data_IF_542983976780
#
_entry.id   IF_542983976780
#
_cell.length_a   1.000
_cell.length_b   1.000
_cell.length_c   1.000
_cell.angle_alpha   90.00
_cell.angle_beta   90.00
_cell.angle_gamma   90.00
#
_symmetry.space_group_name_H-M   'P 1'
#
loop_
_entity.id
_entity.type
_entity.pdbx_description
1 polymer ?
#
# COMPACT_ATOMS: atom_id res chain seq x y z
N UNK A 1 -29.95 12.22 26.94
CA UNK A 1 -29.69 11.79 25.58
C UNK A 1 -30.77 11.97 24.52
N UNK A 2 -30.11 13.15 23.38
CA UNK A 2 -31.46 13.29 22.04
C UNK A 2 -30.87 12.09 21.22
N UNK A 3 -32.73 11.21 21.05
CA UNK A 3 -32.53 10.38 20.61
C UNK A 3 -33.15 10.77 18.64
N UNK A 4 -32.79 10.73 17.68
CA UNK A 4 -32.88 11.57 16.53
C UNK A 4 -33.71 10.03 15.67
N UNK A 5 -34.64 10.54 14.78
CA UNK A 5 -35.20 9.40 13.78
C UNK A 5 -33.32 9.24 12.64
N UNK A 6 -33.88 8.02 12.55
CA UNK A 6 -32.95 6.96 11.83
C UNK A 6 -31.29 6.74 12.83
N UNK A 7 -31.14 6.98 13.95
CA UNK A 7 -30.38 6.52 15.10
C UNK A 7 -30.26 4.94 15.32
N UNK A 8 -29.27 4.15 15.18
CA UNK A 8 -29.36 2.46 15.69
C UNK A 8 -29.80 2.74 17.16
N UNK A 9 -30.41 1.96 17.32
CA UNK A 9 -30.31 1.38 19.34
C UNK A 9 -30.62 0.19 19.51
N UNK A 10 -29.88 0.06 20.48
CA UNK A 10 -29.92 -1.14 21.26
C UNK A 10 -30.68 -1.49 22.50
N UNK A 11 -31.71 -2.20 22.92
CA UNK A 11 -32.71 -2.08 24.22
C UNK A 11 -31.47 -2.45 25.03
N UNK A 12 -32.41 -1.81 26.09
CA UNK A 12 -31.37 -1.67 27.62
C UNK A 12 -31.95 -3.35 27.98
N UNK A 13 -32.65 -3.76 27.99
CA UNK A 13 -33.91 -4.46 28.93
C UNK A 13 -34.04 -6.01 28.35
N UNK A 14 -33.42 -6.13 26.49
CA UNK A 14 -33.69 -7.53 25.63
C UNK A 14 -32.66 -7.08 24.94
N UNK A 15 -32.97 -8.50 24.53
CA UNK A 15 -31.83 -8.91 23.59
C UNK A 15 -32.37 -8.20 21.67
N UNK A 16 -31.97 -7.38 21.93
CA UNK A 16 -32.00 -6.38 19.94
C UNK A 16 -31.54 -5.79 19.74
N UNK A 17 -31.74 -4.93 18.98
CA UNK A 17 -31.39 -3.94 17.86
C UNK A 17 -32.13 -3.34 17.44
N UNK A 18 -32.28 -1.90 16.67
CA UNK A 18 -33.48 -1.47 16.40
C UNK A 18 -33.08 -0.17 15.63
N UNK A 19 -33.65 0.56 14.92
CA UNK A 19 -33.78 1.82 14.21
C UNK A 19 -34.77 2.85 14.50
N UNK A 20 -34.41 3.50 14.84
CA UNK A 20 -35.47 4.94 15.19
C UNK A 20 -36.17 5.09 13.93
N UNK A 21 -37.27 4.82 13.62
CA UNK A 21 -38.16 4.98 12.52
C UNK A 21 -39.00 6.78 12.96
N UNK A 22 -39.70 6.65 13.90
CA UNK A 22 -40.33 7.96 14.34
C UNK A 22 -40.23 7.88 16.09
N UNK A 23 -40.14 9.65 16.59
CA UNK A 23 -40.09 10.21 17.62
C UNK A 23 -41.64 10.40 17.58
N UNK A 24 -42.46 9.59 18.84
CA UNK A 24 -43.69 10.02 19.54
C UNK A 24 -44.04 10.88 20.24
N UNK A 25 -42.57 10.84 21.11
CA UNK A 25 -43.10 12.20 22.56
C UNK A 25 -41.00 11.87 23.12
N UNK A 26 -41.53 13.34 23.83
CA UNK A 26 -39.87 12.94 24.33
C UNK A 26 -39.55 11.86 25.31
N UNK A 27 -40.75 11.01 25.48
CA UNK A 27 -40.53 9.22 26.26
C UNK A 27 -40.58 8.41 25.34
N UNK A 28 -40.94 8.45 23.96
CA UNK A 28 -41.62 7.28 23.57
C UNK A 28 -41.25 7.44 21.82
N UNK A 29 -40.52 6.35 21.27
CA UNK A 29 -40.03 6.65 20.15
C UNK A 29 -40.33 5.20 19.70
N UNK A 30 -40.50 5.04 18.48
CA UNK A 30 -40.67 3.89 17.38
C UNK A 30 -39.08 3.24 16.99
N UNK A 31 -39.26 1.97 17.34
CA UNK A 31 -37.98 1.12 16.61
C UNK A 31 -38.47 -0.17 15.70
N UNK A 32 -38.20 0.25 14.55
CA UNK A 32 -37.77 -0.65 14.14
C UNK A 32 -36.78 -2.20 13.85
N UNK A 33 -37.25 -2.94 14.37
CA UNK A 33 -36.37 -4.53 14.45
C UNK A 33 -36.34 -5.02 13.02
N UNK A 34 -35.12 -6.08 13.08
CA UNK A 34 -35.12 -6.88 12.09
C UNK A 34 -35.81 -7.11 11.35
N UNK A 35 -36.83 -8.17 12.06
CA UNK A 35 -38.02 -8.45 11.50
C UNK A 35 -39.02 -7.95 10.86
N UNK A 36 -38.54 -6.54 10.46
CA UNK A 36 -39.70 -5.65 10.17
C UNK A 36 -40.89 -4.98 10.47
N UNK A 37 -40.92 -4.93 12.32
CA UNK A 37 -41.91 -4.59 13.01
C UNK A 37 -41.40 -3.14 13.78
N UNK A 38 -42.35 -2.50 13.77
CA UNK A 38 -42.22 -1.04 14.59
C UNK A 38 -42.98 -1.68 16.03
N UNK A 39 -41.83 -1.63 17.06
CA UNK A 39 -42.32 -1.61 18.49
C UNK A 39 -42.43 -0.20 18.81
N UNK A 40 -43.23 0.46 19.77
CA UNK A 40 -43.07 1.68 20.70
C UNK A 40 -42.13 1.57 21.93
N UNK A 41 -41.30 1.83 21.79
CA UNK A 41 -40.16 1.40 23.18
C UNK A 41 -40.00 3.16 23.61
N UNK A 42 -39.94 3.27 25.06
CA UNK A 42 -39.24 4.32 26.25
C UNK A 42 -37.88 4.78 25.49
N UNK A 43 -37.53 5.93 25.57
CA UNK A 43 -36.16 6.79 25.24
C UNK A 43 -35.39 6.40 26.21
N UNK A 44 -36.30 6.27 27.54
CA UNK A 44 -34.87 5.27 28.70
C UNK A 44 -34.16 4.04 28.69
N UNK A 45 -35.10 2.96 27.81
CA UNK A 45 -34.55 2.08 27.90
C UNK A 45 -33.81 1.74 26.40
N UNK A 46 -32.85 2.94 25.72
CA UNK A 46 -32.43 2.68 24.67
C UNK A 46 -31.17 3.60 24.88
N UNK A 47 -30.24 2.50 23.78
CA UNK A 47 -28.79 3.07 23.92
C UNK A 47 -28.61 3.49 22.63
N UNK A 48 -28.12 4.36 22.25
CA UNK A 48 -27.64 4.91 21.26
C UNK A 48 -26.44 3.87 20.66
N UNK A 49 -26.24 3.29 19.76
CA UNK A 49 -24.83 2.49 19.03
C UNK A 49 -24.86 3.90 18.17
N UNK A 50 -23.60 4.39 18.65
CA UNK A 50 -23.18 5.27 17.39
C UNK A 50 -22.32 4.29 16.79
N UNK A 51 -22.12 4.29 15.29
CA UNK A 51 -21.07 3.60 14.33
C UNK A 51 -20.18 4.36 14.48
N UNK A 52 -19.41 3.54 15.73
CA UNK A 52 -18.07 4.17 15.77
C UNK A 52 -16.81 3.50 14.71
N UNK A 53 -16.41 4.45 13.70
CA UNK A 53 -15.82 3.42 12.71
C UNK A 53 -16.09 3.64 11.52
N UNK A 54 -15.87 3.78 10.05
CA UNK A 54 -16.23 3.89 8.80
C UNK A 54 -16.62 2.53 8.71
N UNK A 55 -16.39 1.56 9.47
CA UNK A 55 -17.30 0.21 8.93
C UNK A 55 -18.41 -0.33 8.83
N UNK A 56 -18.95 1.12 9.66
CA UNK A 56 -20.45 1.20 9.60
C UNK A 56 -21.05 1.77 8.34
N UNK A 57 -20.61 2.99 7.61
CA UNK A 57 -20.66 3.36 6.70
C UNK A 57 -20.64 2.21 5.22
N UNK A 58 -19.74 0.96 5.48
CA UNK A 58 -19.42 -0.33 4.55
C UNK A 58 -21.02 -1.22 4.78
N UNK A 59 -21.78 -1.15 5.41
CA UNK A 59 -22.77 -2.17 5.77
C UNK A 59 -24.00 -1.12 5.21
N UNK A 60 -24.21 -0.07 5.38
CA UNK A 60 -25.36 1.34 5.09
C UNK A 60 -25.43 1.50 3.50
N UNK A 61 -24.25 0.85 2.63
CA UNK A 61 -24.41 0.83 1.14
C UNK A 61 -25.93 0.36 0.90
N UNK A 62 -26.98 1.00 0.49
CA UNK A 62 -27.71 0.06 0.23
C UNK A 62 -27.80 -0.76 -1.00
N UNK A 63 -27.16 -1.70 -1.48
CA UNK A 63 -26.87 -2.47 -2.72
C UNK A 63 -28.22 -2.45 -3.80
N UNK A 64 -27.90 -1.45 -4.57
CA UNK A 64 -29.07 -1.17 -5.52
C UNK A 64 -29.01 -2.19 -6.79
N UNK A 65 -29.08 -3.03 -6.50
CA UNK A 65 -29.96 -4.52 -6.69
C UNK A 65 -30.55 -4.02 -7.99
N UNK A 66 -30.44 -3.40 -9.61
CA UNK A 66 -31.51 -2.90 -10.24
C UNK A 66 -31.86 -4.56 -11.13
N UNK A 67 -32.82 -4.89 -10.79
CA UNK A 67 -33.75 -5.41 -11.54
C UNK A 67 -34.42 -4.39 -12.93
N UNK A 68 -34.66 -4.80 -14.08
CA UNK A 68 -35.03 -3.97 -15.20
C UNK A 68 -36.49 -3.53 -15.55
N UNK A 69 -36.49 -2.39 -15.56
CA UNK A 69 -37.92 -2.12 -16.16
C UNK A 69 -37.75 -0.16 -16.37
N UNK A 70 -38.00 -0.01 -17.38
CA UNK A 70 -38.66 1.29 -17.62
C UNK A 70 -38.55 2.77 -17.49
N UNK A 71 -38.01 3.52 -19.02
CA UNK A 71 -38.13 4.70 -19.27
C UNK A 71 -37.99 5.94 -18.82
N UNK A 72 -37.18 6.84 -19.47
CA UNK A 72 -37.49 7.96 -19.71
C UNK A 72 -36.79 9.54 -18.99
N UNK A 73 -35.64 10.23 -19.49
CA UNK A 73 -35.59 11.31 -20.06
C UNK A 73 -35.94 12.30 -20.00
N UNK A 74 -35.19 12.86 -19.69
CA UNK A 74 -35.01 15.04 -19.78
C UNK A 74 -35.07 15.64 -18.72
N UNK A 75 -34.46 16.98 -18.75
CA UNK A 75 -33.23 17.82 -19.19
C UNK A 75 -32.36 18.87 -18.42
N UNK A 76 -31.26 18.91 -18.20
CA UNK A 76 -30.54 20.54 -18.71
C UNK A 76 -30.46 21.55 -17.89
N UNK A 77 -29.35 22.03 -17.48
CA UNK A 77 -29.09 23.37 -17.35
C UNK A 77 -28.08 24.11 -17.26
N UNK A 78 -27.17 24.14 -18.47
CA UNK A 78 -25.75 25.41 -18.11
C UNK A 78 -25.68 26.52 -17.23
N UNK A 79 -24.93 26.59 -16.76
CA UNK A 79 -23.55 26.97 -17.31
C UNK A 79 -22.34 28.36 -16.00
N UNK A 80 -21.27 27.59 -15.90
CA UNK A 80 -19.87 28.14 -15.30
C UNK A 80 -20.20 29.80 -14.86
N UNK A 81 -18.65 30.26 -14.41
CA UNK A 81 -17.77 29.91 -13.72
C UNK A 81 -17.56 31.11 -12.64
N UNK A 82 -16.83 30.44 -11.41
CA UNK A 82 -16.47 31.52 -10.47
C UNK A 82 -15.36 31.05 -9.78
N UNK A 83 -13.87 31.42 -10.01
CA UNK A 83 -12.69 31.56 -9.17
C UNK A 83 -12.71 32.33 -8.16
N UNK A 84 -12.70 32.02 -6.80
CA UNK A 84 -11.27 32.43 -5.65
C UNK A 84 -11.48 31.25 -4.66
N UNK A 85 -10.06 31.69 -4.34
CA UNK A 85 -9.33 30.56 -2.74
C UNK A 85 -10.19 30.84 -1.69
N UNK A 86 -9.80 29.09 -1.03
CA UNK A 86 -9.29 29.36 0.72
C UNK A 86 -11.03 29.33 1.63
N UNK A 87 -10.57 28.37 2.04
CA UNK A 87 -10.90 27.34 3.14
C UNK A 87 -12.17 26.90 3.78
N UNK A 88 -12.56 26.10 3.64
CA UNK A 88 -14.04 25.52 4.39
C UNK A 88 -13.09 24.10 4.44
N UNK A 89 -12.68 22.89 5.39
CA UNK A 89 -13.37 22.71 6.46
C UNK A 89 -14.06 21.24 6.69
N UNK A 90 -13.57 20.48 5.70
CA UNK A 90 -13.62 19.10 5.05
C UNK A 90 -13.52 18.43 6.84
N UNK A 91 -14.65 18.05 7.69
CA UNK A 91 -14.46 16.99 8.90
C UNK A 91 -13.81 15.74 8.06
N UNK A 92 -12.27 15.88 8.50
CA UNK A 92 -11.32 14.47 8.94
C UNK A 92 -11.63 14.09 9.56
N UNK A 93 -11.73 12.52 9.20
CA UNK A 93 -12.42 11.72 10.40
C UNK A 93 -11.06 11.49 11.47
N UNK A 94 -11.42 11.39 13.19
CA UNK A 94 -10.02 11.27 13.88
C UNK A 94 -9.40 10.61 13.12
N UNK A 95 -7.81 11.53 13.00
CA UNK A 95 -6.57 10.83 12.90
C UNK A 95 -6.33 10.58 11.60
N UNK A 96 -6.77 10.53 10.91
CA UNK A 96 -6.34 10.43 9.52
C UNK A 96 -5.80 11.76 8.73
N UNK A 97 -4.38 11.72 8.70
CA UNK A 97 -4.20 12.20 7.23
C UNK A 97 -3.12 11.82 6.17
N UNK A 98 -3.22 12.89 5.45
CA UNK A 98 -2.53 12.24 4.15
C UNK A 98 -1.21 11.93 3.86
N UNK A 99 -0.09 11.21 2.91
CA UNK A 99 0.81 11.28 2.87
C UNK A 99 1.29 12.80 1.69
N UNK A 100 3.04 12.61 1.92
CA UNK A 100 3.43 13.33 1.20
C UNK A 100 4.70 12.93 0.13
N UNK A 101 3.25 12.56 -0.78
CA UNK A 101 3.28 11.55 -1.99
C UNK A 101 5.32 11.69 -2.87
N UNK A 102 5.29 12.91 -3.24
CA UNK A 102 6.12 13.53 -4.01
C UNK A 102 7.54 13.63 -3.11
N UNK A 103 7.62 13.45 -1.47
CA UNK A 103 8.61 13.52 -0.81
C UNK A 103 8.96 11.28 -0.79
N UNK A 104 8.28 11.07 -1.29
CA UNK A 104 8.14 9.47 -1.15
C UNK A 104 9.16 8.51 -2.29
N UNK A 105 9.88 9.66 -2.86
CA UNK A 105 10.78 8.57 -3.98
C UNK A 105 11.35 7.56 -3.31
N UNK A 106 11.55 6.53 -4.06
CA UNK A 106 12.32 5.21 -3.39
C UNK A 106 11.18 4.25 -2.58
N UNK A 107 10.56 4.75 -1.94
CA UNK A 107 9.85 3.72 -0.80
C UNK A 107 8.66 2.92 -1.51
N UNK A 108 8.47 1.76 -1.21
CA UNK A 108 8.02 0.93 -1.68
C UNK A 108 6.61 1.33 -1.59
N UNK A 109 5.37 0.62 -2.11
CA UNK A 109 3.64 0.60 -2.26
C UNK A 109 3.74 -0.56 -1.05
N UNK A 110 2.72 -0.20 0.02
CA UNK A 110 2.31 -1.29 1.02
C UNK A 110 2.20 -0.61 2.31
N UNK A 111 2.23 -1.34 3.44
CA UNK A 111 1.47 -0.53 4.49
C UNK A 111 3.20 -0.78 5.38
N UNK A 112 3.45 0.13 6.21
CA UNK A 112 4.00 0.91 7.06
C UNK A 112 3.57 0.88 8.70
N UNK A 113 3.93 0.45 9.80
CA UNK A 113 3.77 1.14 11.16
C UNK A 113 5.16 1.89 11.55
N UNK A 114 4.68 3.03 11.83
CA UNK A 114 5.69 4.14 12.71
C UNK A 114 5.48 4.61 14.01
N UNK A 115 6.68 4.96 15.03
CA UNK A 115 6.48 5.24 16.07
C UNK A 115 7.22 6.67 16.05
N UNK A 116 6.36 8.02 15.57
CA UNK A 116 6.89 9.11 15.89
C UNK A 116 7.13 9.66 17.50
N UNK A 117 7.85 10.49 17.90
CA UNK A 117 8.03 11.14 18.72
C UNK A 117 7.07 12.06 18.84
N UNK A 118 6.14 12.72 19.43
CA UNK A 118 5.05 13.40 19.63
C UNK A 118 5.56 14.74 19.77
N UNK A 119 6.41 15.42 19.97
CA UNK A 119 7.11 16.30 19.87
C UNK A 119 8.85 15.90 19.43
N UNK A 120 8.64 16.16 17.60
CA UNK A 120 10.19 16.05 17.03
C UNK A 120 11.49 16.59 17.35
N UNK A 121 11.13 17.27 18.27
CA UNK A 121 12.50 18.19 18.88
C UNK A 121 13.42 17.11 20.28
N UNK A 122 12.09 16.04 20.61
CA UNK A 122 12.98 15.54 21.74
C UNK A 122 12.41 14.20 21.24
N UNK A 123 13.62 13.37 20.48
CA UNK A 123 13.39 11.97 19.71
C UNK A 123 13.32 11.06 21.10
N UNK A 124 14.30 10.77 21.96
CA UNK A 124 14.40 9.73 23.27
C UNK A 124 13.58 10.06 24.37
N UNK A 125 12.44 11.22 24.54
CA UNK A 125 11.73 11.47 25.45
C UNK A 125 10.61 11.88 25.09
N UNK A 126 9.55 11.97 26.42
CA UNK A 126 8.00 12.20 25.47
C UNK A 126 7.39 11.31 25.06
N UNK A 127 6.03 11.04 24.58
CA UNK A 127 5.20 10.34 23.85
C UNK A 127 5.16 10.25 22.81
N UNK A 128 4.94 8.84 22.25
CA UNK A 128 5.24 8.09 20.86
C UNK A 128 3.84 8.35 20.54
N UNK A 129 3.45 9.36 19.32
CA UNK A 129 2.70 8.78 18.30
C UNK A 129 2.34 6.94 17.25
N UNK A 130 1.68 6.72 17.77
CA UNK A 130 1.51 5.36 16.23
C UNK A 130 1.06 5.63 15.36
N UNK A 131 1.43 5.28 14.19
CA UNK A 131 0.65 5.21 12.91
C UNK A 131 1.13 3.70 12.48
N UNK A 132 -0.57 4.01 11.44
CA UNK A 132 -0.37 2.92 10.60
C UNK A 132 -0.80 3.64 9.23
N UNK A 133 0.62 3.22 8.70
CA UNK A 133 0.83 3.82 6.87
C UNK A 133 0.30 3.01 5.88
N UNK A 134 -0.87 3.72 4.84
CA UNK A 134 -1.36 3.07 3.95
C UNK A 134 -0.61 4.20 2.85
N UNK A 135 0.67 3.30 2.26
CA UNK A 135 1.53 3.79 1.18
C UNK A 135 1.26 3.01 -0.05
N UNK A 136 -0.42 3.38 -0.20
CA UNK A 136 -0.90 2.47 -1.76
C UNK A 136 -2.01 3.03 -2.47
N UNK A 137 -2.55 2.53 -3.37
CA UNK A 137 -4.08 2.53 -4.05
C UNK A 137 -5.03 2.60 -3.69
N UNK A 138 -4.92 1.37 -2.69
CA UNK A 138 -5.67 0.62 -2.44
C UNK A 138 -6.79 1.68 -0.90
N UNK A 139 -8.28 1.06 -0.63
CA UNK A 139 -8.19 1.07 0.79
C UNK A 139 -7.88 0.27 1.47
N UNK A 140 -7.21 0.17 2.78
CA UNK A 140 -7.04 -0.82 3.91
C UNK A 140 -7.61 -0.98 4.82
N UNK A 141 -8.51 -1.88 4.86
CA UNK A 141 -9.43 -2.28 6.03
C UNK A 141 -8.68 -3.02 6.70
N UNK A 142 -8.07 -2.79 8.50
CA UNK A 142 -7.34 -2.91 9.04
C UNK A 142 -7.94 -3.44 10.68
N UNK A 143 -6.82 -4.96 10.83
CA UNK A 143 -7.24 -4.92 12.41
C UNK A 143 -5.52 -4.87 13.42
N UNK A 144 -5.44 -4.03 14.30
CA UNK A 144 -4.76 -4.30 14.77
C UNK A 144 -4.83 -4.51 15.92
N UNK A 145 -3.66 -5.77 16.89
CA UNK A 145 -3.76 -6.34 17.61
C UNK A 145 -2.32 -6.47 18.03
N UNK A 146 -2.43 -5.99 19.71
CA UNK A 146 -1.24 -6.34 20.48
C UNK A 146 -1.04 -7.75 21.09
N UNK A 147 0.10 -8.18 21.59
CA UNK A 147 0.84 -9.47 21.93
C UNK A 147 0.26 -9.43 23.46
N UNK A 148 -0.43 -10.14 24.24
CA UNK A 148 -0.63 -10.41 25.84
C UNK A 148 0.25 -11.69 26.36
N UNK A 149 0.26 -11.91 27.51
CA UNK A 149 0.85 -13.15 28.10
C UNK A 149 0.58 -14.09 27.49
N UNK A 150 1.20 -14.91 26.83
CA UNK A 150 1.66 -16.50 26.45
C UNK A 150 1.28 -16.07 24.67
N UNK A 151 0.60 -16.75 23.72
CA UNK A 151 0.11 -16.44 22.78
C UNK A 151 -1.26 -15.90 22.36
N UNK A 152 -1.91 -15.29 23.44
CA UNK A 152 -2.86 -14.50 23.26
C UNK A 152 -2.46 -12.94 22.54
N UNK A 153 -3.53 -12.72 21.82
CA UNK A 153 -3.36 -11.36 21.09
C UNK A 153 -4.42 -10.68 21.75
N UNK A 154 -4.87 -9.21 22.23
CA UNK A 154 -6.00 -8.22 22.27
C UNK A 154 -6.06 -7.02 20.91
N UNK A 155 -7.14 -6.99 20.31
CA UNK A 155 -8.13 -6.14 19.82
C UNK A 155 -7.58 -4.39 20.53
N UNK A 156 -7.02 -4.00 19.75
CA UNK A 156 -6.77 -2.80 19.95
C UNK A 156 -7.46 -1.33 19.08
N UNK A 157 -6.93 -1.73 17.63
CA UNK A 157 -7.75 -0.79 16.92
C UNK A 157 -8.19 -1.51 15.62
N UNK A 158 -9.61 -1.11 15.17
CA UNK A 158 -9.47 -1.53 13.55
C UNK A 158 -10.73 -0.62 12.44
N UNK A 159 -10.07 -0.29 11.50
CA UNK A 159 -11.00 0.72 10.74
C UNK A 159 -10.64 0.75 9.45
N UNK A 160 -10.30 1.66 8.24
CA UNK A 160 -10.04 1.50 6.97
C UNK A 160 -9.50 2.99 6.63
N UNK A 161 -8.04 2.69 6.05
CA UNK A 161 -7.41 3.73 6.36
C UNK A 161 -7.35 4.44 4.36
N UNK A 162 -7.75 5.12 3.91
CA UNK A 162 -7.41 5.60 2.90
C UNK A 162 -6.45 5.55 2.13
N UNK A 163 -5.77 5.32 0.07
CA UNK A 163 -5.21 5.62 -0.29
C UNK A 163 -4.16 6.54 0.20
N UNK A 164 -3.11 6.25 0.28
CA UNK A 164 -1.53 7.27 0.19
C UNK A 164 -2.26 8.66 1.80
N UNK A 165 -2.84 7.60 2.90
CA UNK A 165 -2.81 8.05 3.86
C UNK A 165 -2.49 7.53 5.07
N UNK A 166 -2.12 7.92 6.38
CA UNK A 166 -1.71 7.57 7.46
C UNK A 166 -2.64 7.73 8.81
N UNK A 167 -2.98 6.63 9.72
CA UNK A 167 -4.09 6.88 11.00
C UNK A 167 -3.33 6.91 12.10
N UNK A 168 -3.65 7.93 12.69
CA UNK A 168 -3.43 7.96 14.56
C UNK A 168 -3.83 6.97 14.81
N UNK A 169 -3.06 5.57 15.57
CA UNK A 169 -3.68 4.48 16.49
C UNK A 169 -3.92 5.12 17.88
N UNK A 170 -2.59 5.31 18.07
CA UNK A 170 -2.91 5.55 19.80
C UNK A 170 -1.68 6.74 20.07
N UNK A 171 -1.55 7.30 20.97
CA UNK A 171 -0.47 8.17 21.90
C UNK A 171 0.04 7.15 22.91
N UNK A 172 1.23 6.54 23.05
CA UNK A 172 1.44 6.20 24.36
C UNK A 172 2.67 6.95 24.87
N UNK A 173 3.09 6.21 26.06
CA UNK A 173 3.58 6.62 26.80
C UNK A 173 5.34 5.80 26.63
N UNK A 174 6.32 6.21 27.64
CA UNK A 174 7.50 5.24 27.79
C UNK A 174 7.14 4.14 28.03
N UNK A 175 6.89 4.21 28.99
CA UNK A 175 6.33 3.31 29.94
C UNK A 175 5.46 2.10 29.51
N UNK A 176 4.71 2.33 28.73
CA UNK A 176 3.59 1.30 28.00
C UNK A 176 4.61 0.90 26.10
N UNK A 177 5.76 1.34 25.79
CA UNK A 177 6.14 0.80 25.26
C UNK A 177 7.01 -0.72 25.27
N UNK A 178 6.58 -1.50 26.50
CA UNK A 178 7.07 -3.24 26.01
C UNK A 178 5.59 -3.32 25.66
N UNK A 179 4.66 -3.41 25.97
CA UNK A 179 3.01 -3.58 25.80
C UNK A 179 2.71 -3.47 24.16
N UNK A 180 3.50 -2.21 23.41
CA UNK A 180 3.18 -1.69 22.00
C UNK A 180 4.51 -2.05 21.56
N UNK A 181 5.04 -3.23 21.73
CA UNK A 181 6.46 -3.59 20.77
C UNK A 181 6.20 -4.32 20.16
N UNK A 182 5.38 -5.57 20.42
CA UNK A 182 5.05 -6.95 20.01
C UNK A 182 3.22 -6.90 19.40
N UNK A 183 3.31 -7.27 17.83
CA UNK A 183 1.66 -7.41 17.81
C UNK A 183 1.60 -8.15 16.39
N UNK A 184 -0.10 -7.82 16.05
CA UNK A 184 -0.31 -8.46 14.66
C UNK A 184 -1.33 -7.27 13.76
N UNK A 185 -0.83 -6.82 12.68
CA UNK A 185 -1.50 -6.20 11.99
C UNK A 185 -2.23 -7.20 10.75
N UNK A 186 -3.10 -6.74 10.29
CA UNK A 186 -3.71 -7.57 9.51
C UNK A 186 -4.31 -6.53 8.88
N UNK A 187 -4.45 -6.82 7.53
CA UNK A 187 -4.97 -5.98 6.56
C UNK A 187 -6.02 -6.48 4.97
N UNK A 188 -6.66 -6.04 4.99
CA UNK A 188 -7.95 -6.30 3.82
C UNK A 188 -7.32 -5.12 2.38
N UNK A 189 -7.34 -5.45 1.28
CA UNK A 189 -7.19 -4.17 0.57
C UNK A 189 -8.47 -4.30 -0.36
N UNK A 190 -9.18 -2.89 -0.60
CA UNK A 190 -9.84 -3.00 -1.37
C UNK A 190 -10.31 -1.77 -2.48
N UNK A 191 -10.54 -2.17 -3.58
CA UNK A 191 -11.05 -0.99 -4.49
C UNK A 191 -12.19 -1.20 -5.30
N UNK A 192 -12.56 -0.37 -5.77
CA UNK A 192 -13.79 -0.07 -6.47
C UNK A 192 -13.51 -0.21 -8.02
N UNK A 193 -12.16 -0.34 -8.37
CA UNK A 193 -11.63 -0.80 -9.66
C UNK A 193 -11.47 -1.68 -10.35
N UNK A 194 -11.73 -2.37 -11.22
CA UNK A 194 -11.43 -3.90 -11.97
C UNK A 194 -9.53 -4.15 -11.63
N UNK A 195 -9.57 -4.94 -10.68
CA UNK A 195 -7.91 -4.51 -10.53
C UNK A 195 -7.27 -6.74 -9.68
N UNK A 196 -6.30 -7.12 -9.91
CA UNK A 196 -6.50 -8.23 -9.61
C UNK A 196 -6.48 -8.46 -8.17
N UNK A 197 -7.19 -9.59 -7.02
CA UNK A 197 -7.17 -9.69 -6.00
C UNK A 197 -6.14 -9.89 -5.19
N UNK A 198 -5.67 -9.07 -4.07
CA UNK A 198 -4.68 -8.96 -3.33
C UNK A 198 -4.85 -9.81 -2.12
N UNK A 199 -3.98 -11.01 -1.69
CA UNK A 199 -3.87 -11.41 -0.54
C UNK A 199 -4.41 -10.69 0.13
N UNK A 200 -5.01 -11.09 1.26
CA UNK A 200 -5.08 -10.33 2.80
C UNK A 200 -3.44 -10.09 3.28
N UNK A 201 -3.08 -8.86 3.95
CA UNK A 201 -1.58 -8.84 4.69
C UNK A 201 -1.85 -9.47 5.63
N UNK A 202 -0.99 -10.40 6.47
CA UNK A 202 -1.13 -10.58 7.63
C UNK A 202 0.30 -10.44 8.59
N UNK A 203 0.30 -9.59 8.82
CA UNK A 203 2.08 -9.06 9.89
C UNK A 203 2.23 -8.80 10.92
N UNK A 204 3.24 -9.94 11.58
CA UNK A 204 3.39 -9.71 12.92
C UNK A 204 4.75 -8.78 12.99
N UNK A 205 4.80 -8.03 14.01
CA UNK A 205 5.99 -6.87 14.09
C UNK A 205 6.33 -7.21 15.59
N UNK A 206 7.46 -6.95 15.81
CA UNK A 206 8.51 -6.97 17.36
C UNK A 206 9.55 -6.34 16.81
N UNK A 207 9.36 -5.14 17.75
CA UNK A 207 10.85 -4.16 18.29
C UNK A 207 11.54 -4.69 19.39
N UNK A 208 12.50 -4.33 19.77
CA UNK A 208 12.98 -4.07 20.82
C UNK A 208 13.06 -2.74 21.16
N UNK A 209 12.24 -2.57 22.77
CA UNK A 209 12.20 -1.58 23.20
C UNK A 209 13.42 -0.69 23.48
N UNK A 210 14.59 -1.09 23.33
CA UNK A 210 16.22 -0.18 23.23
C UNK A 210 16.06 0.87 22.39
N UNK A 211 15.49 0.18 20.83
CA UNK A 211 15.35 1.20 19.77
C UNK A 211 15.02 2.46 19.82
N UNK A 212 14.02 2.75 21.14
CA UNK A 212 13.19 4.35 20.85
C UNK A 212 13.88 4.60 22.19
N UNK A 213 14.86 4.34 22.33
CA UNK A 213 16.00 4.94 23.26
C UNK A 213 17.10 5.46 22.91
N UNK A 214 17.88 5.05 21.27
CA UNK A 214 18.92 5.48 20.63
C UNK A 214 17.69 6.38 19.23
N UNK A 215 18.79 7.65 19.58
CA UNK A 215 18.84 8.94 18.12
C UNK A 215 18.81 7.93 16.76
N UNK A 216 19.43 7.03 16.78
CA UNK A 216 19.84 6.94 15.50
C UNK A 216 18.85 6.00 15.00
N UNK A 217 17.82 5.32 15.77
CA UNK A 217 16.56 5.12 15.51
C UNK A 217 15.64 5.41 14.57
N UNK A 218 15.48 7.21 14.67
CA UNK A 218 14.73 7.73 14.70
C UNK A 218 15.12 8.47 13.10
N UNK A 219 14.59 7.81 12.16
CA UNK A 219 15.07 8.21 10.91
C UNK A 219 13.73 9.33 9.91
N UNK A 220 14.09 9.94 9.33
CA UNK A 220 13.34 10.84 8.29
C UNK A 220 12.17 9.88 7.21
N UNK A 221 10.80 10.09 8.20
CA UNK A 221 10.01 9.07 6.80
C UNK A 221 9.35 10.40 5.96
N UNK A 222 10.38 9.83 5.01
CA UNK A 222 9.50 11.32 4.05
C UNK A 222 8.11 11.49 3.95
N UNK A 223 7.55 10.30 4.09
CA UNK A 223 6.06 10.19 3.25
C UNK A 223 5.17 10.57 4.45
N UNK A 224 5.54 10.39 5.47
CA UNK A 224 4.80 11.09 6.93
C UNK A 224 5.23 12.31 7.56
N UNK A 225 6.64 12.95 7.11
CA UNK A 225 7.07 14.26 7.46
C UNK A 225 7.77 14.76 8.70
N UNK A 226 7.75 13.21 9.50
CA UNK A 226 8.39 12.66 10.98
C UNK A 226 9.83 12.11 10.71
N UNK A 227 10.07 12.26 11.71
CA UNK A 227 11.43 11.26 12.27
C UNK A 227 10.47 10.17 13.28
N UNK A 228 10.74 8.69 12.82
CA UNK A 228 10.46 7.97 13.57
C UNK A 228 11.32 6.90 13.16
N UNK A 229 10.65 5.52 13.79
CA UNK A 229 11.51 4.15 13.73
C UNK A 229 9.67 3.74 12.98
N UNK A 230 10.42 3.20 12.19
CA UNK A 230 10.12 2.56 10.59
C UNK A 230 10.10 1.35 10.56
N UNK A 231 8.46 0.43 10.46
CA UNK A 231 8.80 -0.93 9.82
C UNK A 231 7.67 -0.95 8.80
N UNK A 232 8.45 -2.05 8.21
CA UNK A 232 7.66 -2.27 6.80
C UNK A 232 6.67 -3.38 7.08
N UNK A 233 5.84 -3.51 7.20
CA UNK A 233 4.67 -4.67 7.65
C UNK A 233 4.13 -5.88 6.45
N UNK A 234 4.43 -5.06 4.93
CA UNK A 234 4.41 -5.96 4.21
C UNK A 234 3.88 -4.51 2.57
N UNK A 235 4.78 -5.36 2.11
CA UNK A 235 4.87 -4.40 0.32
C UNK A 235 3.42 -4.83 -0.84
N UNK A 236 2.96 -4.18 -0.98
CA UNK A 236 1.89 -4.37 -2.18
C UNK A 236 1.61 -5.98 -2.76
N UNK A 237 3.24 -6.08 -3.65
CA UNK A 237 3.51 -6.48 -5.11
C UNK A 237 3.71 -7.92 -3.96
N UNK A 238 4.01 -7.85 -2.84
CA UNK A 238 4.07 -9.40 -2.12
C UNK A 238 2.50 -10.20 -1.69
N UNK A 239 1.32 -9.24 -1.74
CA UNK A 239 0.46 -9.55 -1.64
C UNK A 239 -0.86 -9.88 -3.20
N UNK A 240 -0.04 -9.78 -4.38
CA UNK A 240 -0.75 -10.27 -5.20
C UNK A 240 -0.91 -11.85 -5.37
N UNK A 241 -2.44 -11.97 -5.57
CA UNK A 241 -3.03 -13.53 -5.62
C UNK A 241 -2.29 -14.16 -7.35
N UNK A 242 -1.39 -14.82 -7.90
CA UNK A 242 -1.22 -15.14 -8.92
C UNK A 242 -2.70 -15.83 -9.16
N UNK A 243 -3.34 -16.17 -9.94
CA UNK A 243 -4.70 -16.86 -9.89
C UNK A 243 -4.11 -18.07 -10.94
N UNK A 244 -4.23 -19.35 -10.22
CA UNK A 244 -3.78 -20.29 -10.34
C UNK A 244 -4.19 -21.09 -11.84
N UNK A 245 -3.21 -21.13 -12.88
CA UNK A 245 -3.45 -21.77 -14.18
C UNK A 245 -2.29 -22.56 -14.24
N UNK A 246 -1.48 -23.00 -13.20
CA UNK A 246 0.10 -23.69 -13.07
C UNK A 246 0.39 -24.68 -12.43
N UNK A 247 0.34 -25.63 -12.78
CA UNK A 247 0.48 -26.41 -12.41
C UNK A 247 2.15 -26.54 -11.14
N UNK A 248 2.93 -26.09 -11.20
CA UNK A 248 4.56 -26.75 -10.84
C UNK A 248 4.53 -25.51 -9.49
N UNK A 249 3.54 -24.80 -8.99
CA UNK A 249 3.67 -24.14 -7.92
C UNK A 249 2.99 -24.52 -6.63
N UNK A 250 2.23 -25.67 -6.50
CA UNK A 250 1.93 -26.57 -5.23
C UNK A 250 2.78 -26.91 -4.39
N UNK A 251 4.02 -26.77 -4.87
CA UNK A 251 5.50 -27.17 -3.57
C UNK A 251 6.42 -26.80 -3.07
N UNK A 252 5.43 -25.09 -2.90
CA UNK A 252 5.76 -23.93 -1.52
C UNK A 252 4.93 -23.47 -0.79
N UNK A 253 4.04 -24.69 -0.39
CA UNK A 253 3.29 -24.61 0.80
C UNK A 253 3.83 -24.26 2.09
N UNK A 254 4.75 -23.65 2.35
CA UNK A 254 5.25 -23.54 3.88
C UNK A 254 5.15 -22.09 4.17
N UNK A 255 4.43 -21.02 4.83
CA UNK A 255 4.43 -20.12 5.10
C UNK A 255 5.84 -19.74 6.44
N UNK A 256 6.26 -20.72 7.27
CA UNK A 256 6.99 -20.49 7.94
C UNK A 256 8.49 -19.76 7.56
N UNK A 257 8.45 -20.44 6.60
CA UNK A 257 10.00 -20.24 5.59
C UNK A 257 9.78 -18.73 5.13
N UNK A 258 8.92 -17.65 4.96
CA UNK A 258 9.09 -16.29 5.08
C UNK A 258 9.66 -15.16 6.05
N UNK A 259 9.81 -15.85 6.64
CA UNK A 259 9.88 -14.52 8.20
C UNK A 259 11.44 -14.64 8.15
N UNK A 260 12.37 -14.67 7.37
CA UNK A 260 13.88 -15.18 7.77
C UNK A 260 14.25 -14.16 6.49
N UNK A 261 14.22 -13.24 5.57
CA UNK A 261 14.91 -12.75 4.38
C UNK A 261 14.58 -11.56 4.56
N UNK A 262 14.43 -10.49 5.50
CA UNK A 262 14.69 -9.19 5.79
C UNK A 262 15.49 -8.81 6.44
N UNK A 263 16.85 -9.49 6.00
CA UNK A 263 18.50 -9.16 6.52
C UNK A 263 18.47 -8.18 5.51
N UNK A 264 19.13 -6.66 5.20
CA UNK A 264 19.58 -6.28 4.41
C UNK A 264 20.10 -6.51 3.35
N UNK A 265 19.15 -6.85 2.18
CA UNK A 265 19.68 -7.23 0.84
C UNK A 265 20.18 -5.78 0.42
N UNK A 266 21.31 -5.61 -0.57
CA UNK A 266 21.84 -4.41 -1.19
C UNK A 266 20.54 -3.99 -2.54
N UNK A 267 20.61 -2.59 -2.38
CA UNK A 267 19.42 -2.14 -3.38
C UNK A 267 20.09 -3.07 -4.85
N UNK A 268 18.91 -3.72 -5.42
CA UNK A 268 19.18 -4.12 -6.59
C UNK A 268 20.62 -3.69 -7.74
N UNK A 269 20.92 -4.26 -8.11
CA UNK A 269 21.87 -3.86 -8.89
C UNK A 269 21.34 -2.65 -10.21
N UNK A 270 20.22 -3.11 -10.82
CA UNK A 270 19.36 -2.26 -11.74
C UNK A 270 19.05 -1.21 -11.03
N UNK A 271 18.59 -0.99 -9.86
CA UNK A 271 17.27 0.03 -9.41
C UNK A 271 18.66 1.33 -9.49
N UNK A 272 20.36 0.81 -9.30
CA UNK A 272 21.19 2.29 -10.13
C UNK A 272 20.29 3.02 -11.31
N UNK A 273 19.68 2.30 -11.95
CA UNK A 273 19.76 2.54 -13.48
C UNK A 273 17.90 3.19 -13.49
N UNK A 274 17.46 3.27 -12.93
CA UNK A 274 15.93 2.91 -12.86
C UNK A 274 14.97 4.33 -13.13
N UNK A 275 14.44 4.28 -13.94
CA UNK A 275 14.26 6.13 -14.95
C UNK A 275 12.30 6.08 -14.71
N UNK A 276 11.75 5.04 -14.06
CA UNK A 276 10.70 4.76 -13.68
C UNK A 276 10.00 3.69 -13.50
N UNK A 277 9.12 3.69 -12.50
CA UNK A 277 8.75 2.42 -11.61
C UNK A 277 8.61 0.88 -12.80
N UNK A 278 9.77 0.06 -12.16
CA UNK A 278 9.90 -1.37 -13.02
C UNK A 278 10.36 -1.22 -14.75
N UNK A 279 10.66 0.40 -14.85
CA UNK A 279 11.45 0.49 -16.06
C UNK A 279 13.12 0.78 -15.65
N UNK A 280 14.13 0.82 -16.46
CA UNK A 280 15.20 1.34 -16.12
C UNK A 280 16.18 1.73 -17.67
N UNK A 281 16.96 2.19 -17.34
CA UNK A 281 17.38 2.69 -18.81
C UNK A 281 19.64 2.33 -18.61
N UNK A 282 20.07 1.40 -19.46
CA UNK A 282 21.21 1.17 -19.01
C UNK A 282 22.47 1.66 -20.29
N UNK A 283 23.04 2.29 -20.01
CA UNK A 283 24.33 2.68 -21.26
C UNK A 283 25.32 1.50 -21.01
N UNK A 284 25.36 1.20 -22.36
CA UNK A 284 26.61 -0.07 -22.55
C UNK A 284 27.78 0.38 -23.36
N UNK A 285 28.12 1.91 -23.80
CA UNK A 285 29.07 2.29 -24.08
C UNK A 285 30.24 1.77 -23.10
N UNK A 286 31.45 1.58 -23.35
CA UNK A 286 32.35 1.33 -23.19
C UNK A 286 33.26 2.01 -21.99
N UNK A 287 33.17 3.44 -23.28
CA UNK A 287 33.37 4.41 -21.97
C UNK A 287 31.98 5.29 -20.63
N UNK A 288 31.38 4.97 -20.86
CA UNK A 288 30.23 4.48 -20.05
C UNK A 288 30.48 3.34 -18.71
N UNK A 289 31.25 2.75 -18.86
CA UNK A 289 31.40 1.48 -18.08
C UNK A 289 32.56 1.32 -17.63
N UNK A 290 33.86 1.79 -17.96
CA UNK A 290 35.11 1.80 -17.76
C UNK A 290 35.90 2.50 -18.27
N UNK A 291 37.33 3.29 -17.08
CA UNK A 291 38.03 4.15 -17.56
C UNK A 291 39.28 4.01 -18.13
N UNK A 292 40.09 2.89 -17.90
CA UNK A 292 40.91 2.23 -18.84
C UNK A 292 40.51 1.48 -20.64
N UNK A 293 39.54 1.65 -21.13
CA UNK A 293 39.02 1.01 -22.00
C UNK A 293 39.99 1.17 -23.62
N UNK A 294 40.97 2.36 -23.35
CA UNK A 294 41.87 2.45 -24.45
C UNK A 294 42.78 1.29 -24.51
N UNK A 295 43.25 0.43 -23.60
CA UNK A 295 44.06 -0.48 -23.62
C UNK A 295 43.55 -1.90 -23.70
N UNK A 296 41.92 -1.58 -23.79
CA UNK A 296 41.29 -3.01 -23.98
C UNK A 296 41.33 -3.24 -25.74
N UNK A 297 41.65 -4.63 -25.96
CA UNK A 297 40.88 -4.75 -27.68
C UNK A 297 39.65 -5.01 -27.99
N UNK A 298 39.39 -4.64 -29.01
CA UNK A 298 37.49 -4.80 -29.29
C UNK A 298 36.69 -6.55 -29.01
N UNK A 299 37.47 -7.29 -28.51
CA UNK A 299 37.18 -8.31 -27.78
C UNK A 299 36.55 -8.44 -26.94
N UNK A 300 37.75 -7.90 -25.63
CA UNK A 300 37.51 -7.70 -24.62
C UNK A 300 36.35 -6.86 -24.36
N UNK A 301 36.49 -5.53 -24.77
CA UNK A 301 35.33 -4.52 -24.99
C UNK A 301 34.15 -5.11 -24.97
N UNK A 302 33.71 -6.19 -26.42
CA UNK A 302 32.31 -6.70 -26.23
C UNK A 302 32.28 -7.78 -25.71
N UNK A 303 33.14 -8.32 -25.25
CA UNK A 303 32.60 -9.46 -24.05
C UNK A 303 32.50 -8.55 -22.25
N UNK A 304 32.95 -7.61 -22.23
CA UNK A 304 32.16 -6.74 -21.50
C UNK A 304 31.40 -5.93 -20.89
N UNK A 305 31.36 -5.74 -22.11
CA UNK A 305 29.66 -5.08 -22.85
C UNK A 305 28.72 -5.84 -22.23
N UNK A 306 28.64 -7.38 -22.93
CA UNK A 306 27.76 -8.22 -23.02
C UNK A 306 27.55 -9.09 -21.69
N UNK A 307 28.65 -8.93 -20.82
CA UNK A 307 28.44 -9.59 -19.50
C UNK A 307 27.70 -8.41 -18.44
N UNK A 308 27.77 -7.22 -18.83
CA UNK A 308 27.13 -6.10 -18.02
C UNK A 308 25.83 -6.21 -18.16
N UNK A 309 25.52 -6.23 -19.85
CA UNK A 309 24.17 -6.70 -20.28
C UNK A 309 23.72 -7.36 -19.81
N UNK A 310 23.96 -8.68 -19.63
CA UNK A 310 23.83 -9.85 -19.05
C UNK A 310 23.23 -10.16 -17.61
N UNK A 311 24.40 -9.22 -16.74
CA UNK A 311 23.73 -9.02 -15.48
C UNK A 311 23.00 -7.49 -14.66
N UNK A 312 22.73 -7.09 -15.78
CA UNK A 312 21.39 -6.19 -15.77
C UNK A 312 20.13 -6.70 -16.07
N UNK A 313 20.00 -7.41 -16.91
CA UNK A 313 19.01 -8.26 -17.66
C UNK A 313 18.54 -9.18 -16.20
N UNK A 314 19.58 -10.07 -15.72
CA UNK A 314 18.65 -10.86 -14.95
C UNK A 314 18.92 -10.16 -13.48
N UNK A 315 19.29 -8.93 -13.10
CA UNK A 315 18.82 -8.18 -12.07
C UNK A 315 17.61 -7.55 -12.27
N UNK A 316 17.14 -7.38 -13.56
CA UNK A 316 15.88 -6.58 -13.96
C UNK A 316 14.81 -7.30 -13.40
N UNK A 317 15.04 -8.86 -14.34
CA UNK A 317 14.10 -10.04 -14.31
C UNK A 317 13.50 -10.62 -12.98
N UNK A 318 15.22 -10.96 -11.86
CA UNK A 318 14.81 -11.18 -10.27
C UNK A 318 13.79 -9.87 -9.76
N UNK A 319 13.95 -8.85 -10.26
CA UNK A 319 13.55 -7.44 -9.90
C UNK A 319 12.53 -7.28 -10.12
N UNK A 320 11.51 -7.88 -10.70
CA UNK A 320 10.31 -7.64 -11.60
C UNK A 320 10.30 -6.62 -12.50
N UNK A 321 11.27 -5.74 -13.25
CA UNK A 321 11.12 -4.99 -14.02
C UNK A 321 10.02 -5.49 -15.33
N UNK A 322 9.78 -4.56 -16.09
CA UNK A 322 8.71 -5.01 -16.96
C UNK A 322 9.68 -4.79 -18.25
N UNK A 323 10.82 -3.52 -18.09
CA UNK A 323 11.41 -2.52 -19.59
C UNK A 323 12.38 -2.28 -19.03
N UNK A 324 13.84 -2.81 -19.48
CA UNK A 324 14.59 -1.86 -19.50
C UNK A 324 15.48 -1.88 -21.16
N UNK A 325 15.34 -0.42 -21.42
CA UNK A 325 16.64 0.06 -22.58
C UNK A 325 17.71 0.16 -22.38
N UNK A 326 18.14 -0.72 -23.47
CA UNK A 326 19.42 -0.92 -23.44
C UNK A 326 20.41 0.18 -24.69
N UNK A 327 20.99 0.94 -24.23
CA UNK A 327 21.86 1.70 -25.01
C UNK A 327 23.21 1.25 -25.41
N UNK A 328 23.39 0.80 -27.10
CA UNK A 328 24.68 -0.21 -27.43
C UNK A 328 25.41 1.22 -28.33
N UNK A 329 24.64 1.97 -28.92
CA UNK A 329 25.19 2.74 -30.15
C UNK A 329 25.03 2.41 -31.65
N UNK A 330 25.74 3.20 -32.21
CA UNK A 330 25.33 3.21 -33.85
C UNK A 330 25.86 2.47 -34.54
N UNK A 331 27.27 1.96 -33.72
CA UNK A 331 28.38 1.45 -34.66
C UNK A 331 27.85 0.29 -35.66
N UNK A 332 29.09 -0.62 -35.63
CA UNK A 332 28.62 -1.88 -36.93
C UNK A 332 27.92 -2.82 -36.42
N UNK A 333 26.96 -2.69 -35.64
CA UNK A 333 26.19 -3.77 -34.83
C UNK A 333 26.45 -4.72 -34.16
N UNK A 334 28.20 -4.96 -34.23
CA UNK A 334 28.18 -6.46 -33.54
C UNK A 334 27.46 -6.57 -32.27
N UNK A 335 27.46 -5.27 -31.19
CA UNK A 335 27.01 -5.54 -29.87
C UNK A 335 25.29 -5.95 -30.33
N UNK A 336 24.92 -5.03 -30.91
CA UNK A 336 23.40 -5.12 -31.00
C UNK A 336 23.07 -6.88 -31.19
N UNK A 337 23.91 -7.24 -32.19
CA UNK A 337 23.59 -8.41 -32.81
C UNK A 337 23.73 -10.05 -31.30
N UNK A 338 24.77 -9.44 -30.57
CA UNK A 338 25.10 -10.15 -29.73
C UNK A 338 24.15 -10.45 -28.48
N UNK A 339 23.72 -9.19 -28.34
CA UNK A 339 22.75 -8.64 -27.21
C UNK A 339 21.23 -9.61 -27.37
N UNK A 340 21.22 -9.65 -29.19
CA UNK A 340 20.13 -10.43 -29.88
C UNK A 340 19.88 -12.19 -29.35
N UNK A 341 21.46 -12.42 -29.62
CA UNK A 341 22.01 -13.77 -29.88
C UNK A 341 21.33 -14.26 -27.87
N UNK A 342 22.05 -13.50 -27.09
CA UNK A 342 22.21 -13.61 -25.88
C UNK A 342 20.55 -13.47 -25.08
N UNK A 343 19.92 -12.91 -25.52
CA UNK A 343 18.28 -12.93 -25.23
C UNK A 343 17.57 -14.11 -26.12
N UNK A 344 18.28 -14.96 -26.44
CA UNK A 344 17.48 -15.85 -26.90
C UNK A 344 17.39 -17.20 -26.53
N UNK A 345 17.93 -17.25 -24.99
CA UNK A 345 18.40 -18.39 -23.76
C UNK A 345 16.95 -17.97 -22.83
N UNK A 346 16.85 -16.67 -23.12
CA UNK A 346 15.69 -16.12 -22.12
C UNK A 346 14.08 -16.38 -22.41
N UNK A 347 13.59 -16.94 -21.79
CA UNK A 347 12.44 -17.74 -22.39
C UNK A 347 11.09 -16.84 -22.24
N UNK A 348 11.07 -15.49 -21.24
CA UNK A 348 10.25 -14.71 -20.81
C UNK A 348 10.83 -13.01 -21.15
N UNK A 349 11.76 -13.19 -22.32
CA UNK A 349 12.50 -11.73 -22.94
C UNK A 349 11.47 -11.38 -24.37
N UNK A 350 11.34 -10.29 -24.55
CA UNK A 350 10.69 -9.84 -26.41
C UNK A 350 11.75 -8.60 -26.01
N UNK A 351 12.23 -8.58 -27.61
CA UNK A 351 12.81 -7.98 -27.91
C UNK A 351 12.15 -6.62 -29.04
N UNK A 352 12.48 -5.35 -28.37
CA UNK A 352 11.87 -4.15 -29.59
C UNK A 352 12.90 -3.41 -29.47
N UNK A 353 12.52 -2.69 -30.64
CA UNK A 353 13.44 -1.61 -30.93
C UNK A 353 12.85 -0.06 -29.68
N UNK A 354 13.76 0.70 -29.30
CA UNK A 354 13.72 1.57 -28.49
C UNK A 354 13.15 3.20 -29.48
N UNK A 355 12.15 3.90 -28.48
CA UNK A 355 11.89 4.93 -29.67
C UNK A 355 12.37 5.74 -30.52
N UNK A 356 12.68 5.94 -31.57
CA UNK A 356 13.69 6.77 -32.91
C UNK A 356 13.74 8.06 -32.29
N UNK A 357 12.46 8.23 -32.33
CA UNK A 357 12.75 10.17 -31.73
C UNK A 357 13.61 10.42 -30.57
N UNK A 358 14.15 9.25 -30.47
CA UNK A 358 14.93 9.68 -28.39
C UNK A 358 16.63 8.98 -28.51
N UNK A 359 16.34 7.77 -29.28
CA UNK A 359 17.67 7.14 -29.60
C UNK A 359 18.41 6.62 -30.85
N UNK A 360 17.60 6.97 -31.59
CA UNK A 360 17.80 6.72 -33.17
C UNK A 360 17.95 5.27 -33.46
N UNK A 361 18.74 4.27 -34.02
CA UNK A 361 19.17 3.25 -34.18
C UNK A 361 19.83 2.82 -32.90
N UNK A 362 20.59 3.55 -31.98
CA UNK A 362 21.50 2.88 -31.10
C UNK A 362 21.47 2.24 -29.71
N UNK A 363 19.65 2.29 -29.65
CA UNK A 363 19.41 1.52 -28.31
C UNK A 363 18.05 0.62 -28.81
N UNK A 364 17.71 -0.45 -27.82
CA UNK A 364 16.48 -1.89 -27.78
C UNK A 364 15.79 -1.68 -26.28
N UNK A 365 14.56 -2.19 -26.52
CA UNK A 365 14.05 -2.19 -25.94
C UNK A 365 14.01 -3.24 -25.45
N UNK A 366 14.43 -3.85 -24.19
CA UNK A 366 13.88 -5.21 -23.57
C UNK A 366 12.83 -5.57 -22.91
N UNK A 367 11.59 -5.99 -23.15
CA UNK A 367 10.35 -6.27 -22.68
C UNK A 367 10.32 -7.43 -21.92
N UNK A 368 9.96 -7.59 -20.61
CA UNK A 368 10.48 -8.75 -19.53
C UNK A 368 9.01 -9.53 -19.87
N UNK A 369 8.63 -10.21 -20.50
CA UNK A 369 7.34 -10.99 -19.86
C UNK A 369 7.44 -11.70 -18.47
N UNK A 370 6.20 -11.82 -17.63
CA UNK A 370 5.90 -13.11 -16.66
C UNK A 370 5.42 -14.52 -17.67
N UNK A 371 6.75 -15.04 -17.37
CA UNK A 371 6.91 -16.83 -18.08
C UNK A 371 5.06 -16.78 -17.70
N UNK A 372 4.79 -17.92 -19.05
CA UNK A 372 3.29 -18.07 -18.40
C UNK A 372 3.18 -19.46 -18.04
#
# INVERSE_FOLDING_TARGET
>A
MELRTGDKVRFLNEKGEGIVTRILSNTMVNVAIEEGFEVPVLASDLIRIEPQGMAGRFFDRNVNVELPAGSATAEERNEKPVKTETVSGDEQPDGISPLFRQSGAGITEGIYLIYAPHDQKWLMTGNLDIFLVNNSRYEAIFSFMLKEEGDAFSGVNYDVIPPYSKMLIETITREDLDSWSEGIVQVIFHSAESIPVLSPLHAAFKIKSVRFYKETSYQEFRLAGLKSVVLNLGDISGQLLISGTDPLMAAVSDPAARQKISAIAPPAYIDRFRTAPREAEVDLHISSLREDYAEMSNNEILRYQLDFFTRMLDSAITNNYYKVTFIHGIGNGSLKSAIVSAIADYENVEFRNAPFARYGNGAVDIIIHKGN
#
